data_IF_993484049057
#
_entry.id   IF_993484049057
#
_cell.length_a   1.000
_cell.length_b   1.000
_cell.length_c   1.000
_cell.angle_alpha   90.00
_cell.angle_beta   90.00
_cell.angle_gamma   90.00
#
_symmetry.space_group_name_H-M   'P 1'
#
loop_
_entity.id
_entity.type
_entity.pdbx_description
1 polymer ?
#
# COMPACT_ATOMS: atom_id res chain seq x y z
N UNK A 1 9.68 -12.23 -16.62
CA UNK A 1 9.49 -11.62 -17.12
C UNK A 1 8.50 -10.46 -17.20
N UNK A 2 9.29 -9.02 -17.08
CA UNK A 2 7.61 -7.61 -17.26
C UNK A 2 7.32 -7.73 -18.62
N UNK A 3 5.87 -8.24 -18.32
CA UNK A 3 5.27 -8.03 -19.75
C UNK A 3 5.54 -6.86 -20.51
N UNK A 4 5.94 -6.07 -21.74
CA UNK A 4 5.38 -5.27 -22.48
C UNK A 4 4.50 -5.13 -21.99
N UNK A 5 3.72 -3.98 -21.57
CA UNK A 5 2.71 -3.49 -21.11
C UNK A 5 2.31 -2.43 -22.25
N UNK A 6 1.53 -2.76 -23.31
CA UNK A 6 2.00 -1.73 -24.72
C UNK A 6 1.58 -0.10 -24.09
N UNK A 7 1.83 0.57 -25.06
CA UNK A 7 1.60 2.26 -24.44
C UNK A 7 -0.11 2.34 -24.39
N UNK A 8 -0.42 2.83 -23.28
CA UNK A 8 -1.70 2.94 -22.60
C UNK A 8 -1.87 4.41 -22.27
N UNK A 9 -3.08 4.81 -22.86
CA UNK A 9 -4.16 5.85 -22.53
C UNK A 9 -3.30 7.08 -24.19
N UNK A 10 -4.37 8.32 -24.56
CA UNK A 10 -3.90 9.36 -25.39
C UNK A 10 -2.44 9.77 -25.31
N UNK A 11 -2.24 9.79 -26.28
CA UNK A 11 -1.07 10.88 -26.61
C UNK A 11 -1.22 12.11 -27.90
N UNK A 12 -0.96 13.10 -27.19
CA UNK A 12 -0.94 14.70 -27.94
C UNK A 12 -0.72 14.17 -29.80
N UNK A 13 -1.16 15.12 -30.50
CA UNK A 13 -0.73 14.87 -32.04
C UNK A 13 0.59 15.55 -31.50
N UNK A 14 1.34 14.90 -32.70
CA UNK A 14 2.84 15.70 -32.70
C UNK A 14 3.65 14.98 -32.37
N UNK A 15 3.73 14.49 -30.64
CA UNK A 15 4.50 13.39 -29.77
C UNK A 15 4.76 12.20 -30.25
N UNK A 16 5.90 11.43 -30.63
CA UNK A 16 6.48 10.07 -30.68
C UNK A 16 5.23 9.77 -29.31
N UNK A 17 5.26 8.13 -29.41
CA UNK A 17 4.53 7.51 -28.38
C UNK A 17 5.59 7.26 -27.13
N UNK A 18 6.21 6.31 -27.67
CA UNK A 18 6.96 6.05 -26.42
C UNK A 18 7.77 6.59 -25.69
N UNK A 19 8.38 8.13 -26.14
CA UNK A 19 9.25 9.29 -25.37
C UNK A 19 8.21 9.84 -24.76
N UNK A 20 6.70 10.10 -25.11
CA UNK A 20 5.82 11.00 -24.62
C UNK A 20 5.27 9.87 -23.31
N UNK A 21 5.28 8.75 -23.47
CA UNK A 21 4.73 7.35 -22.11
C UNK A 21 5.91 7.79 -21.22
N UNK A 22 7.29 7.60 -21.69
CA UNK A 22 8.36 7.87 -20.76
C UNK A 22 8.29 9.13 -19.92
N UNK A 23 8.02 10.43 -20.76
CA UNK A 23 7.87 11.73 -20.11
C UNK A 23 6.75 11.62 -19.29
N UNK A 24 5.65 10.72 -19.22
CA UNK A 24 4.37 10.38 -18.40
C UNK A 24 4.47 10.28 -17.38
N UNK A 25 5.65 8.67 -17.31
CA UNK A 25 6.04 8.75 -16.14
C UNK A 25 6.78 8.91 -15.56
N UNK A 26 7.60 9.86 -15.87
CA UNK A 26 8.41 10.99 -15.17
C UNK A 26 7.94 11.72 -14.48
N UNK A 27 6.91 12.33 -15.08
CA UNK A 27 5.76 13.49 -14.52
C UNK A 27 5.52 12.76 -13.00
N UNK A 28 4.59 11.82 -13.32
CA UNK A 28 4.28 10.40 -12.06
C UNK A 28 4.99 10.30 -10.83
N UNK A 29 6.05 10.35 -11.16
CA UNK A 29 7.17 9.69 -10.27
C UNK A 29 7.33 11.36 -9.09
N UNK A 30 7.05 12.47 -10.23
CA UNK A 30 7.62 13.81 -9.34
C UNK A 30 6.41 14.02 -8.11
N UNK A 31 5.18 13.41 -8.38
CA UNK A 31 4.05 13.48 -7.23
C UNK A 31 4.96 12.79 -5.62
N UNK A 32 4.65 13.58 -5.14
CA UNK A 32 4.91 13.29 -3.45
C UNK A 32 4.06 12.04 -2.68
N UNK A 33 4.54 11.26 -2.61
CA UNK A 33 4.07 10.17 -1.74
C UNK A 33 4.58 9.92 -0.53
N UNK A 34 4.14 8.85 0.38
CA UNK A 34 4.69 8.72 1.56
C UNK A 34 4.75 6.63 0.78
N UNK A 35 5.46 6.19 1.50
CA UNK A 35 5.63 4.53 1.69
C UNK A 35 5.66 3.65 2.83
N UNK A 36 4.81 2.92 2.91
CA UNK A 36 3.34 2.45 4.03
C UNK A 36 3.94 0.56 3.80
N UNK A 37 3.50 0.18 4.55
CA UNK A 37 3.32 -1.51 4.72
C UNK A 37 1.43 -1.90 4.77
N UNK A 38 1.06 -2.33 3.80
CA UNK A 38 -0.53 -2.53 3.71
C UNK A 38 -0.66 -3.86 4.56
N UNK A 39 -1.34 -4.06 5.91
CA UNK A 39 -1.67 -5.09 6.16
C UNK A 39 -3.12 -5.67 5.57
N UNK A 40 -3.15 -7.35 5.20
CA UNK A 40 -4.26 -7.79 4.63
C UNK A 40 -4.89 -8.92 5.05
N UNK A 41 -6.15 -9.17 5.17
CA UNK A 41 -6.48 -10.60 6.14
C UNK A 41 -7.44 -11.12 5.42
N UNK A 42 -8.01 -12.44 4.94
CA UNK A 42 -9.32 -12.92 5.01
C UNK A 42 -9.18 -14.25 5.50
N UNK A 43 -10.06 -14.49 6.07
CA UNK A 43 -10.27 -15.39 7.32
C UNK A 43 -9.27 -15.65 7.86
N UNK A 44 -7.85 -16.80 8.00
CA UNK A 44 -6.78 -17.17 8.48
C UNK A 44 -5.94 -16.80 7.73
N UNK A 45 -6.03 -16.22 6.45
CA UNK A 45 -4.94 -15.49 5.51
C UNK A 45 -4.12 -14.75 5.85
N UNK A 46 -3.42 -14.02 5.91
CA UNK A 46 -2.89 -12.67 5.67
C UNK A 46 -1.46 -12.52 5.12
N UNK A 47 -1.37 -10.94 5.01
CA UNK A 47 -0.38 -10.53 3.70
C UNK A 47 0.02 -9.10 4.46
N UNK A 48 1.18 -8.93 3.90
CA UNK A 48 1.87 -7.59 3.98
C UNK A 48 2.29 -7.00 2.58
N UNK A 49 2.26 -6.28 2.49
CA UNK A 49 2.54 -5.32 0.37
C UNK A 49 3.48 -3.73 0.84
N UNK A 50 4.50 -3.48 0.18
CA UNK A 50 4.72 -2.14 0.17
C UNK A 50 3.78 -1.49 -0.80
N UNK A 51 3.49 -0.23 -0.42
CA UNK A 51 2.25 0.55 -0.93
C UNK A 51 2.86 2.39 -0.79
N UNK A 52 2.58 2.78 -1.55
CA UNK A 52 2.74 4.45 -1.90
C UNK A 52 1.47 4.94 -2.14
N UNK A 53 0.64 4.05 -3.02
CA UNK A 53 -1.10 5.08 -3.27
C UNK A 53 -2.24 5.46 -2.04
N UNK A 54 -1.78 5.44 -0.91
CA UNK A 54 -2.35 5.77 -0.18
C UNK A 54 -2.61 7.35 0.27
N UNK A 55 -4.08 7.36 0.87
CA UNK A 55 -4.19 8.95 0.76
C UNK A 55 -5.47 8.92 1.89
N UNK A 56 -5.69 9.78 2.59
CA UNK A 56 -7.31 10.40 3.00
C UNK A 56 -8.06 10.99 2.32
N UNK A 57 -9.52 10.39 2.26
CA UNK A 57 -10.33 10.68 1.42
C UNK A 57 -11.51 11.17 1.94
N UNK A 58 -11.53 11.59 3.21
CA UNK A 58 -13.21 11.92 3.79
C UNK A 58 -12.68 12.36 4.66
N UNK A 59 -12.72 13.61 5.75
CA UNK A 59 -13.53 13.80 6.93
C UNK A 59 -13.87 12.98 7.95
N UNK A 60 -15.49 13.09 7.32
CA UNK A 60 -16.67 12.58 8.08
C UNK A 60 -17.95 11.33 7.03
N UNK A 61 -17.58 10.10 6.88
CA UNK A 61 -16.45 9.23 7.79
C UNK A 61 -15.31 9.80 7.54
N UNK A 62 -14.31 9.39 7.90
CA UNK A 62 -12.62 8.86 8.25
C UNK A 62 -12.44 8.44 7.47
N UNK A 63 -12.23 8.39 5.93
CA UNK A 63 -11.76 6.86 5.11
C UNK A 63 -10.58 7.42 4.39
N UNK A 64 -9.86 6.56 4.34
CA UNK A 64 -8.50 6.38 3.84
C UNK A 64 -8.57 4.92 2.16
N UNK A 65 -8.06 5.17 1.13
CA UNK A 65 -7.98 5.17 -0.31
C UNK A 65 -7.01 4.47 -0.32
N UNK A 66 -6.45 2.95 -0.91
CA UNK A 66 -5.79 2.42 -0.97
C UNK A 66 -5.55 1.83 -2.08
N UNK A 67 -4.78 1.80 -3.57
CA UNK A 67 -4.66 1.25 -4.46
C UNK A 67 -4.35 0.29 -4.51
N UNK A 68 -4.83 -0.93 -4.92
CA UNK A 68 -4.11 -2.00 -5.08
C UNK A 68 -4.32 -3.03 -6.30
N UNK A 69 -2.72 -3.59 -6.85
CA UNK A 69 -2.94 -3.60 -8.24
C UNK A 69 -3.90 -5.01 -8.27
N UNK A 70 -4.56 -5.39 -9.20
CA UNK A 70 -5.63 -6.87 -9.44
C UNK A 70 -5.44 -8.19 -9.33
N UNK A 71 -3.87 -7.73 -9.76
CA UNK A 71 -2.77 -9.54 -9.76
C UNK A 71 -2.41 -9.62 -8.89
N UNK A 72 -2.68 -8.91 -7.62
CA UNK A 72 -1.34 -9.07 -6.30
C UNK A 72 -2.33 -9.96 -5.48
N UNK A 73 -1.68 -10.41 -4.84
CA UNK A 73 -2.61 -11.94 -3.57
C UNK A 73 -2.88 -10.82 -2.72
N UNK A 74 -2.62 -9.65 -2.28
CA UNK A 74 -3.37 -8.58 -1.16
C UNK A 74 -4.05 -7.97 -1.87
N UNK A 75 -4.48 -7.97 -2.89
CA UNK A 75 -6.02 -7.74 -3.83
C UNK A 75 -6.58 -8.62 -3.69
N UNK A 76 -6.79 -9.56 -3.79
CA UNK A 76 -7.62 -10.86 -2.85
C UNK A 76 -7.86 -11.14 -1.63
N UNK A 77 -7.43 -10.88 -0.78
CA UNK A 77 -7.21 -10.71 0.48
C UNK A 77 -8.45 -9.46 1.06
N UNK A 78 -8.24 -8.30 0.18
CA UNK A 78 -8.90 -7.15 0.32
C UNK A 78 -10.44 -7.38 -0.10
N UNK A 79 -10.54 -8.06 -1.39
CA UNK A 79 -11.60 -8.23 -1.81
C UNK A 79 -12.74 -9.35 -1.05
N UNK A 80 -12.04 -10.80 -0.21
CA UNK A 80 -12.78 -11.02 0.13
C UNK A 80 -12.68 -10.80 1.54
N UNK A 81 -11.62 -10.20 1.97
CA UNK A 81 -11.80 -9.95 3.89
C UNK A 81 -12.51 -8.49 4.24
N UNK A 82 -12.32 -7.74 3.18
CA UNK A 82 -13.15 -6.32 3.27
C UNK A 82 -12.22 -5.35 4.80
N UNK A 83 -10.92 -6.23 4.75
CA UNK A 83 -9.84 -5.45 5.86
C UNK A 83 -8.81 -5.22 5.64
N UNK A 84 -8.33 -4.12 5.96
CA UNK A 84 -7.12 -3.63 5.85
C UNK A 84 -6.31 -2.85 6.97
N UNK A 85 -4.81 -2.83 7.22
CA UNK A 85 -4.15 -1.58 7.38
C UNK A 85 -3.34 -1.24 6.99
N UNK A 86 -3.08 0.06 7.51
CA UNK A 86 -1.84 0.71 6.77
C UNK A 86 -0.96 1.11 7.72
N UNK A 87 0.58 0.29 7.94
CA UNK A 87 1.64 0.71 8.79
C UNK A 87 2.31 1.86 8.08
N UNK A 88 2.69 2.95 8.80
CA UNK A 88 3.66 4.10 8.74
C UNK A 88 4.83 3.86 9.40
N UNK A 89 6.29 3.32 8.61
CA UNK A 89 7.15 3.10 8.35
C UNK A 89 8.35 4.18 9.28
N UNK A 90 8.96 4.30 10.00
CA UNK A 90 9.96 5.05 10.47
C UNK A 90 10.95 5.27 9.04
N UNK A 91 11.28 6.63 9.00
CA UNK A 91 12.25 6.99 7.26
C UNK A 91 13.57 6.06 7.87
N UNK A 92 14.06 5.87 9.25
CA UNK A 92 15.31 5.36 8.80
C UNK A 92 15.34 3.78 8.78
N UNK A 93 14.18 3.22 9.19
CA UNK A 93 13.63 1.74 8.78
C UNK A 93 13.40 1.50 7.30
N UNK A 94 14.12 2.04 6.22
CA UNK A 94 13.73 1.95 4.59
C UNK A 94 14.09 0.30 4.53
N UNK A 95 14.27 -0.42 5.12
CA UNK A 95 14.85 -2.00 4.86
C UNK A 95 13.40 -2.61 4.51
N UNK A 96 12.74 -2.73 5.78
CA UNK A 96 11.60 -3.14 6.06
C UNK A 96 10.84 -3.08 4.48
N UNK A 97 10.54 -2.07 3.93
CA UNK A 97 9.62 -2.01 2.40
C UNK A 97 10.07 -3.22 1.70
N UNK A 98 11.57 -2.76 1.54
CA UNK A 98 12.19 -4.24 0.52
C UNK A 98 11.49 -5.52 0.42
N UNK A 99 10.94 -5.67 2.20
CA UNK A 99 10.79 -6.79 2.50
C UNK A 99 9.69 -7.86 2.08
N UNK A 100 8.62 -6.16 2.05
CA UNK A 100 7.37 -6.53 1.32
C UNK A 100 6.81 -6.27 -0.06
N UNK A 101 7.95 -5.87 -0.69
CA UNK A 101 7.59 -6.07 -2.24
C UNK A 101 8.09 -7.10 -2.72
N UNK A 102 7.77 -8.48 -2.43
CA UNK A 102 8.31 -9.71 -2.88
C UNK A 102 7.23 -10.44 -2.01
N UNK A 103 6.65 -11.75 -2.19
CA UNK A 103 5.94 -12.71 -1.58
C UNK A 103 6.28 -12.85 0.09
N UNK A 104 5.28 -12.39 0.72
CA UNK A 104 5.81 -12.56 2.40
C UNK A 104 5.01 -14.14 2.81
N UNK A 105 6.28 -14.46 3.86
CA UNK A 105 6.48 -15.83 4.56
C UNK A 105 6.06 -15.27 6.06
N UNK A 106 4.64 -15.73 6.05
CA UNK A 106 3.51 -15.81 7.35
C UNK A 106 3.92 -17.18 8.26
N UNK A 107 4.22 -16.53 8.81
CA UNK A 107 3.81 -17.52 10.28
C UNK A 107 2.90 -17.05 11.31
N UNK A 108 2.29 -17.53 11.28
CA UNK A 108 1.09 -17.85 12.28
C UNK A 108 0.81 -17.88 14.02
N UNK A 109 1.85 -19.26 13.94
CA UNK A 109 2.20 -19.34 15.33
C UNK A 109 3.33 -18.40 16.13
N UNK A 110 4.43 -17.87 15.04
CA UNK A 110 5.46 -17.17 15.60
C UNK A 110 4.50 -15.58 15.68
N UNK A 111 3.70 -15.46 15.11
CA UNK A 111 3.47 -14.05 14.72
C UNK A 111 4.10 -13.08 14.11
N UNK A 112 4.65 -13.53 12.88
CA UNK A 112 5.65 -12.79 12.29
C UNK A 112 5.45 -12.59 10.63
N UNK A 113 5.28 -11.77 9.66
CA UNK A 113 5.51 -11.73 8.45
C UNK A 113 7.04 -11.33 7.70
N UNK A 114 7.39 -12.25 6.89
CA UNK A 114 8.98 -12.03 6.84
C UNK A 114 9.77 -12.04 7.81
N UNK A 115 9.29 -12.46 9.02
CA UNK A 115 10.19 -12.29 10.68
C UNK A 115 9.96 -11.14 10.83
N UNK A 116 9.19 -10.11 10.18
CA UNK A 116 8.40 -8.88 11.07
C UNK A 116 7.26 -9.46 12.56
N UNK A 117 7.65 -9.00 13.63
CA UNK A 117 6.56 -9.26 14.74
C UNK A 117 4.86 -8.01 14.25
N UNK A 118 4.04 -9.22 14.04
CA UNK A 118 2.66 -8.10 14.04
C UNK A 118 1.63 -8.64 15.01
N UNK A 119 0.75 -7.96 15.72
CA UNK A 119 -0.54 -7.98 16.07
C UNK A 119 -2.06 -7.84 15.29
N UNK A 120 -2.95 -8.64 15.63
CA UNK A 120 -4.22 -8.43 15.09
C UNK A 120 -4.59 -7.13 15.67
N UNK A 121 -4.96 -6.22 14.41
CA UNK A 121 -6.15 -4.85 14.68
C UNK A 121 -7.15 -5.25 15.45
N UNK A 122 -8.34 -4.16 15.51
CA UNK A 122 -10.08 -4.17 15.67
C UNK A 122 -10.22 -5.23 14.81
N UNK A 123 -9.91 -5.27 13.40
CA UNK A 123 -10.56 -5.73 12.30
C UNK A 123 -9.98 -7.50 11.90
N UNK A 124 -8.80 -7.67 12.63
CA UNK A 124 -7.89 -8.29 12.66
C UNK A 124 -7.27 -8.51 11.34
N UNK A 125 -6.69 -7.54 10.75
CA UNK A 125 -5.37 -7.28 9.69
C UNK A 125 -4.26 -7.14 10.55
N UNK A 126 -3.23 -7.78 9.67
CA UNK A 126 -1.73 -7.50 10.70
C UNK A 126 -1.28 -6.14 10.72
N UNK A 127 -1.00 -5.52 12.31
CA UNK A 127 -0.19 -4.40 12.19
C UNK A 127 1.04 -4.70 12.78
N UNK A 128 1.70 -4.02 11.85
CA UNK A 128 3.28 -4.17 12.41
C UNK A 128 3.88 -3.84 13.75
N UNK A 129 4.58 -4.57 14.45
CA UNK A 129 4.60 -4.30 16.33
C UNK A 129 6.15 -3.15 15.94
N UNK A 130 6.65 -2.89 14.97
CA UNK A 130 7.79 -1.71 14.78
C UNK A 130 6.86 -0.43 14.13
N UNK A 131 5.90 -0.27 13.16
CA UNK A 131 4.70 0.75 12.61
C UNK A 131 5.43 2.21 13.78
N UNK A 132 6.02 3.31 13.11
CA UNK A 132 5.47 4.40 13.74
C UNK A 132 4.00 4.64 14.41
N UNK A 133 3.03 4.25 13.35
CA UNK A 133 1.82 4.38 13.65
C UNK A 133 1.14 3.76 12.39
N UNK A 134 -0.56 3.42 12.60
CA UNK A 134 -1.14 2.48 12.33
C UNK A 134 -2.40 3.54 12.07
N UNK A 135 -3.47 2.62 10.83
CA UNK A 135 -4.49 2.79 11.14
C UNK A 135 -5.63 1.81 10.75
N UNK A 136 -6.22 1.23 11.24
CA UNK A 136 -6.96 -0.53 10.84
C UNK A 136 -8.30 -0.11 10.48
N UNK A 137 -8.93 -0.42 9.05
CA UNK A 137 -9.70 -0.10 8.57
C UNK A 137 -10.67 -1.25 7.62
N UNK A 138 -11.91 -0.97 7.88
CA UNK A 138 -12.85 -1.42 7.11
C UNK A 138 -13.62 -0.73 5.81
N UNK A 139 -13.00 -2.06 4.77
CA UNK A 139 -13.39 -1.44 3.35
C UNK A 139 -15.29 -1.25 3.16
N UNK A 140 -15.83 -0.34 2.77
CA UNK A 140 -17.46 0.55 2.65
C UNK A 140 -17.23 0.17 1.01
N UNK A 141 -16.02 0.82 0.23
CA UNK A 141 -16.62 0.62 -1.11
C UNK A 141 -15.25 0.31 -1.69
N UNK A 142 -15.51 -0.77 -2.95
CA UNK A 142 -14.31 -0.58 -3.94
C UNK A 142 -14.90 -0.01 -5.35
N UNK A 143 -13.88 0.74 -5.56
CA UNK A 143 -13.94 1.32 -7.11
C UNK A 143 -12.67 0.26 -8.19
N UNK A 144 -13.14 -0.10 -9.62
CA UNK A 144 -12.26 -0.41 -10.38
C UNK A 144 -11.68 0.43 -11.43
N UNK A 145 -10.57 -0.11 -11.42
CA UNK A 145 -9.53 0.88 -12.34
C UNK A 145 -8.51 0.73 -13.18
N UNK A 146 -9.38 -0.41 -14.15
CA UNK A 146 -8.69 -1.12 -15.08
C UNK A 146 -7.58 -2.02 -14.68
N UNK A 147 -6.68 -1.91 -14.32
CA UNK A 147 -5.38 -3.08 -14.19
C UNK A 147 -5.33 -2.69 -12.17
N UNK A 148 -6.08 -2.16 -11.42
CA UNK A 148 -6.02 -1.31 -10.15
C UNK A 148 -7.45 -1.56 -9.85
N UNK A 149 -7.86 -1.81 -8.28
CA UNK A 149 -8.95 -1.03 -7.64
C UNK A 149 -8.38 -0.23 -6.32
N UNK A 150 -9.42 0.90 -6.37
CA UNK A 150 -8.95 1.62 -5.35
C UNK A 150 -10.08 0.71 -3.91
N UNK A 151 -9.77 0.59 -2.80
CA UNK A 151 -10.43 0.56 -1.42
C UNK A 151 -10.77 1.40 -0.70
N UNK A 152 -11.93 2.17 -0.80
CA UNK A 152 -12.19 3.07 0.41
C UNK A 152 -12.45 2.30 1.53
N UNK A 153 -11.80 2.73 2.84
CA UNK A 153 -11.80 1.91 4.12
C UNK A 153 -12.23 3.31 4.98
N UNK A 154 -13.10 2.92 5.99
CA UNK A 154 -13.34 3.56 7.18
C UNK A 154 -12.25 3.23 8.02
N UNK A 155 -11.73 3.99 8.98
CA UNK A 155 -10.86 3.88 10.08
C UNK A 155 -11.68 3.62 10.91
N UNK A 156 -11.50 2.49 11.66
CA UNK A 156 -11.92 2.25 12.80
C UNK A 156 -11.52 1.98 14.31
N UNK A 157 -10.23 1.78 13.97
CA UNK A 157 -8.77 1.86 14.69
C UNK A 157 -7.61 2.66 14.70
N UNK A 158 -7.07 3.02 15.35
CA UNK A 158 -5.62 3.74 14.80
C UNK A 158 -4.88 4.03 15.96
N UNK A 159 -3.49 3.83 16.08
CA UNK A 159 -2.56 4.70 17.39
C UNK A 159 -1.33 4.53 16.53
N UNK A 160 -0.60 5.21 17.80
CA UNK A 160 1.34 4.95 17.73
C UNK A 160 1.76 4.06 18.46
N UNK A 161 2.71 3.87 18.05
CA UNK A 161 3.57 2.35 18.35
C UNK A 161 5.01 3.27 19.23
N UNK A 162 5.61 4.60 18.31
CA UNK A 162 6.49 5.50 18.74
C UNK A 162 5.89 6.56 18.79
N UNK A 163 7.01 7.77 19.22
CA UNK A 163 6.98 8.90 19.58
C UNK A 163 6.17 9.81 18.00
N UNK A 164 5.05 10.75 18.73
CA UNK A 164 4.22 11.14 17.31
C UNK A 164 5.38 12.15 16.39
N UNK A 165 6.36 12.53 17.02
CA UNK A 165 7.38 13.07 16.23
C UNK A 165 8.35 12.48 15.65
N UNK A 166 8.15 10.83 15.17
CA UNK A 166 9.28 10.47 14.76
C UNK A 166 8.81 10.37 12.98
N UNK A 167 9.84 10.50 12.18
CA UNK A 167 9.70 10.48 11.13
C UNK A 167 9.19 9.90 10.40
N UNK A 168 8.35 9.85 9.23
CA UNK A 168 7.58 8.65 8.78
C UNK A 168 8.07 8.81 7.27
N UNK A 169 8.57 7.37 6.79
CA UNK A 169 9.01 7.01 5.25
C UNK A 169 8.68 7.47 4.15
N UNK A 170 8.68 8.54 3.35
CA UNK A 170 8.27 8.52 1.94
C UNK A 170 8.95 8.20 0.56
N UNK A 171 8.40 8.02 -0.53
CA UNK A 171 9.30 7.66 -1.65
C UNK A 171 9.95 8.31 -1.67
N UNK A 172 10.48 9.55 -1.76
CA UNK A 172 11.85 10.45 -1.60
C UNK A 172 12.72 10.21 -1.19
N UNK A 173 12.26 9.52 0.25
CA UNK A 173 13.63 9.17 1.01
C UNK A 173 14.44 7.62 0.38
N UNK A 174 13.73 7.17 -0.58
CA UNK A 174 14.35 5.79 -1.25
C UNK A 174 14.57 6.07 -2.89
N UNK A 175 15.34 4.92 -3.22
CA UNK A 175 15.81 4.96 -4.94
C UNK A 175 14.62 4.09 -5.40
N UNK A 176 13.46 4.17 -4.62
CA UNK A 176 12.42 3.22 -5.73
C UNK A 176 11.73 3.99 -6.47
N UNK A 177 10.82 3.82 -7.56
CA UNK A 177 10.39 4.04 -8.79
C UNK A 177 9.00 3.39 -8.97
N UNK A 178 7.72 3.60 -8.57
CA UNK A 178 6.97 2.67 -8.79
C UNK A 178 5.54 3.79 -9.38
N UNK A 179 5.06 3.08 -10.25
CA UNK A 179 3.98 3.84 -11.24
C UNK A 179 3.97 4.37 -12.81
N UNK A 180 3.47 4.88 -12.94
CA UNK A 180 3.67 5.63 -14.20
C UNK A 180 3.76 4.72 -15.69
#
# INVERSE_FOLDING_TARGET
MPTQQGIVGPIPPGHDAEEYDKLRRRVLWKMPSGLYVLGSRAGERRNGMTINWVTQLSFEPKLVGVSVEREAFTHELLADGGVFTVNLVAQDDRAIVRKFTKPVDVDLDARTLNGFPFHDGVTGAPILDQAVAFVDCEVRQTVELGGHSLFLGEIVDCGFHLDEETPVLSMGDTRMNYGG
#
